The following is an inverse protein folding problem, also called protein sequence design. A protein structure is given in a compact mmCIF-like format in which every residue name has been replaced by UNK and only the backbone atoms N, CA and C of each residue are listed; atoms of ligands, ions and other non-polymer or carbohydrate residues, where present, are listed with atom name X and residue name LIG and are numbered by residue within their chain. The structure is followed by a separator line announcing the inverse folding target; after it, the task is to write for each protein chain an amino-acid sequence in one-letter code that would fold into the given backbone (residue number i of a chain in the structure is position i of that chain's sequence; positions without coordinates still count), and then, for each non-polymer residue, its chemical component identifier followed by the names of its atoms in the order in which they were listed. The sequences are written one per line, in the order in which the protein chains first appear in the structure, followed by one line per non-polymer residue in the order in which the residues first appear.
data_IF_619496250035
#
_entry.id   IF_619496250035
#
_cell.length_a   1.000
_cell.length_b   1.000
_cell.length_c   1.000
_cell.angle_alpha   90.00
_cell.angle_beta   90.00
_cell.angle_gamma   90.00
#
_symmetry.space_group_name_H-M   'P 1'
#
loop_
_entity.id
_entity.type
_entity.pdbx_description
1 polymer ?
#
# COMPACT_ATOMS: atom_id res chain seq x y z
N UNK A 1 -13.29 35.26 -12.18
CA UNK A 1 -12.08 34.93 -12.43
C UNK A 1 -12.46 33.46 -13.45
N UNK A 2 -11.75 32.98 -14.28
CA UNK A 2 -12.31 31.57 -15.51
C UNK A 2 -10.91 30.28 -14.97
N UNK A 3 -11.52 29.28 -14.71
CA UNK A 3 -10.40 28.26 -14.52
C UNK A 3 -10.26 28.53 -16.14
N UNK A 4 -8.54 27.67 -16.16
CA UNK A 4 -7.80 27.38 -17.24
C UNK A 4 -7.78 25.86 -17.22
N UNK A 5 -7.96 24.91 -17.77
CA UNK A 5 -7.83 23.34 -17.94
C UNK A 5 -6.70 23.00 -18.95
N UNK A 6 -5.61 22.40 -18.44
CA UNK A 6 -4.58 21.89 -18.81
C UNK A 6 -4.89 20.29 -19.01
N UNK A 7 -4.50 19.30 -19.96
CA UNK A 7 -4.72 18.21 -20.08
C UNK A 7 -2.97 17.54 -19.73
N UNK A 8 -3.05 16.55 -19.18
CA UNK A 8 -2.21 15.91 -18.96
C UNK A 8 -1.72 14.80 -20.34
N UNK A 9 -0.84 14.32 -20.77
CA UNK A 9 -0.26 13.53 -21.63
C UNK A 9 -0.93 12.00 -21.18
N UNK A 10 -1.39 11.43 -21.70
CA UNK A 10 -1.65 10.02 -21.52
C UNK A 10 -1.59 9.21 -20.09
N UNK A 11 -1.96 9.90 -19.05
CA UNK A 11 -1.78 8.99 -17.53
C UNK A 11 -2.58 8.04 -17.43
N UNK A 12 -3.64 7.57 -18.07
CA UNK A 12 -4.11 6.23 -18.15
C UNK A 12 -3.31 5.31 -18.34
N UNK A 13 -2.79 5.08 -19.45
CA UNK A 13 -1.63 3.85 -19.71
C UNK A 13 -0.71 3.58 -18.72
N UNK A 14 0.03 4.70 -17.99
CA UNK A 14 0.72 4.76 -16.80
C UNK A 14 -0.02 3.84 -15.67
N UNK A 15 -1.32 4.27 -15.45
CA UNK A 15 -2.18 3.57 -14.30
C UNK A 15 -2.25 2.45 -14.44
N UNK A 16 -2.44 2.03 -15.38
CA UNK A 16 -2.72 0.95 -16.19
C UNK A 16 -1.29 -0.11 -16.22
N UNK A 17 -0.41 0.30 -16.27
CA UNK A 17 1.10 -0.78 -16.44
C UNK A 17 1.34 -0.60 -14.90
N UNK A 18 1.02 0.63 -14.15
CA UNK A 18 1.50 0.48 -12.62
C UNK A 18 0.27 -0.51 -12.12
N UNK A 19 -0.78 -0.80 -12.02
CA UNK A 19 -1.95 -1.92 -11.96
C UNK A 19 -1.33 -3.45 -12.20
N UNK A 20 -1.03 -3.76 -13.19
CA UNK A 20 -0.76 -4.47 -13.79
C UNK A 20 0.61 -5.47 -12.89
N UNK A 21 1.84 -4.04 -12.68
CA UNK A 21 2.71 -4.78 -11.27
C UNK A 21 2.49 -4.56 -10.20
N UNK A 22 1.51 -3.73 -9.74
CA UNK A 22 0.94 -3.59 -8.26
C UNK A 22 0.14 -5.46 -7.65
N UNK A 23 -0.88 -5.47 -9.03
CA UNK A 23 -1.62 -6.52 -8.67
C UNK A 23 -1.26 -7.95 -8.97
N UNK A 24 -0.06 -8.07 -9.80
CA UNK A 24 0.20 -9.17 -10.11
C UNK A 24 0.58 -9.89 -9.01
N UNK A 25 0.17 -11.33 -9.16
CA UNK A 25 0.65 -12.54 -7.92
C UNK A 25 2.05 -12.39 -7.44
N UNK A 26 2.56 -12.66 -8.84
CA UNK A 26 4.03 -12.75 -9.08
C UNK A 26 4.75 -11.64 -8.02
N UNK A 27 4.30 -10.76 -7.91
CA UNK A 27 4.84 -9.36 -6.70
C UNK A 27 4.39 -9.50 -5.10
N UNK A 28 3.41 -10.74 -5.32
CA UNK A 28 3.20 -10.56 -3.62
C UNK A 28 4.15 -11.65 -3.10
N UNK A 29 4.61 -10.67 -1.60
CA UNK A 29 5.26 -11.14 -0.59
C UNK A 29 4.25 -12.08 0.74
N UNK A 30 3.98 -12.94 1.27
CA UNK A 30 3.60 -13.54 1.60
C UNK A 30 4.36 -13.42 2.91
N UNK A 31 3.05 -12.53 3.89
CA UNK A 31 4.24 -12.13 5.30
C UNK A 31 3.59 -13.32 6.90
N UNK A 32 4.41 -13.72 7.31
CA UNK A 32 4.04 -14.74 8.37
C UNK A 32 3.35 -13.53 9.19
N UNK A 33 2.25 -14.85 9.53
CA UNK A 33 1.26 -14.14 10.63
C UNK A 33 1.95 -14.31 11.99
N UNK A 34 3.18 -14.82 12.72
CA UNK A 34 3.65 -14.44 13.52
C UNK A 34 4.41 -13.84 13.93
N UNK A 35 5.14 -12.70 12.67
CA UNK A 35 5.62 -11.81 12.75
C UNK A 35 4.61 -10.36 12.99
N UNK A 36 3.41 -10.57 12.44
CA UNK A 36 2.16 -9.78 12.77
C UNK A 36 1.90 -9.09 14.59
N UNK A 37 1.81 -7.98 14.89
CA UNK A 37 1.78 -7.52 15.95
C UNK A 37 3.01 -7.74 16.42
N UNK A 38 3.91 -8.41 16.61
CA UNK A 38 5.21 -8.60 17.23
C UNK A 38 6.15 -7.61 17.09
N UNK A 39 6.21 -6.87 18.49
CA UNK A 39 6.96 -5.62 18.57
C UNK A 39 8.34 -5.52 18.55
N UNK A 40 8.79 -7.03 18.16
CA UNK A 40 10.64 -7.72 18.05
C UNK A 40 10.68 -7.85 17.25
N UNK A 41 9.48 -8.40 16.23
CA UNK A 41 9.65 -9.07 15.04
C UNK A 41 10.38 -7.55 13.65
N UNK A 42 11.17 -8.65 12.95
CA UNK A 42 11.47 -7.98 11.87
C UNK A 42 10.75 -8.25 10.53
N UNK A 43 10.34 -7.17 9.37
CA UNK A 43 9.64 -7.96 8.63
C UNK A 43 10.86 -8.33 7.21
N UNK A 44 10.32 -9.15 6.36
CA UNK A 44 11.55 -9.80 5.14
C UNK A 44 12.10 -9.09 5.05
N UNK A 45 13.46 -9.44 4.30
CA UNK A 45 14.53 -8.55 3.45
C UNK A 45 13.98 -8.29 2.32
N UNK A 46 13.64 -8.67 1.65
CA UNK A 46 12.78 -8.94 0.26
C UNK A 46 11.88 -7.41 0.51
N UNK A 47 11.63 -6.52 1.35
CA UNK A 47 11.15 -5.77 0.96
C UNK A 47 12.13 -4.40 0.92
N UNK A 48 11.84 -3.78 0.18
CA UNK A 48 12.81 -2.67 -0.20
C UNK A 48 12.65 -1.81 0.61
N UNK A 49 14.05 -0.65 0.91
CA UNK A 49 13.73 0.72 1.52
C UNK A 49 12.94 2.19 0.93
N UNK A 50 13.40 1.76 -0.71
CA UNK A 50 12.76 2.82 -1.14
C UNK A 50 11.55 3.44 -1.20
N UNK A 51 11.34 4.39 -2.12
CA UNK A 51 9.76 5.12 -2.18
C UNK A 51 9.00 4.71 -3.00
N UNK A 52 7.61 4.54 -2.95
CA UNK A 52 6.55 3.80 -4.07
C UNK A 52 5.70 3.77 -3.50
N UNK A 53 4.66 2.64 -4.08
CA UNK A 53 3.48 2.48 -3.76
C UNK A 53 3.43 1.23 -3.17
N UNK A 54 2.77 0.85 -2.59
CA UNK A 54 2.46 -0.68 -1.95
C UNK A 54 0.56 -0.92 -2.02
N UNK A 55 0.40 -1.77 -1.74
CA UNK A 55 -0.42 -3.08 -1.36
C UNK A 55 -0.56 -3.71 -0.46
N UNK A 56 -1.93 -3.77 0.40
CA UNK A 56 -1.54 -5.41 1.29
C UNK A 56 -3.13 -5.70 0.69
N UNK A 57 -3.06 -7.18 0.98
CA UNK A 57 -3.57 -8.24 0.48
C UNK A 57 -4.09 -8.93 1.47
N UNK A 58 -5.59 -9.56 1.25
CA UNK A 58 -6.10 -10.28 2.73
C UNK A 58 -6.44 -11.74 1.83
N UNK A 59 -5.85 -12.91 2.20
CA UNK A 59 -6.32 -13.91 0.83
C UNK A 59 -6.68 -13.58 -0.58
N UNK A 60 -5.78 -13.04 -1.00
CA UNK A 60 -5.33 -12.59 -2.44
C UNK A 60 -6.48 -11.84 -2.92
N UNK A 61 -7.17 -11.12 -2.15
CA UNK A 61 -8.20 -9.89 -2.30
C UNK A 61 -7.52 -8.46 -2.42
N UNK A 62 -7.66 -7.76 -2.83
CA UNK A 62 -6.93 -6.04 -2.73
C UNK A 62 -7.90 -5.41 -1.92
N UNK A 63 -7.02 -5.17 -0.75
CA UNK A 63 -7.50 -4.53 0.76
C UNK A 63 -7.08 -3.16 1.17
N UNK A 64 -6.15 -2.66 0.59
CA UNK A 64 -5.66 -1.53 0.68
C UNK A 64 -4.54 -1.12 -0.05
N UNK A 65 -4.38 0.21 -1.01
CA UNK A 65 -3.10 0.62 -1.62
C UNK A 65 -2.65 2.05 -1.08
N UNK A 66 -1.29 2.27 -0.10
CA UNK A 66 -0.79 3.16 -0.22
C UNK A 66 0.40 3.80 -0.76
N UNK A 67 0.97 4.85 -0.12
CA UNK A 67 2.46 5.42 -0.51
C UNK A 67 3.00 5.74 0.01
N UNK A 68 4.24 5.98 0.65
CA UNK A 68 5.03 6.37 1.35
C UNK A 68 6.26 7.31 0.46
N UNK A 69 6.93 8.51 0.95
CA UNK A 69 7.89 9.37 0.38
C UNK A 69 9.17 8.56 0.91
N UNK A 70 10.22 9.25 0.38
CA UNK A 70 12.03 8.77 0.50
C UNK A 70 12.39 8.83 2.21
N UNK A 71 11.83 9.56 2.92
CA UNK A 71 12.04 9.93 4.24
C UNK A 71 11.60 8.06 5.25
N UNK A 72 11.06 7.80 4.83
CA UNK A 72 10.27 6.41 5.69
C UNK A 72 10.52 5.55 5.40
N UNK A 73 10.80 5.36 3.82
CA UNK A 73 10.84 4.31 2.94
C UNK A 73 9.87 3.14 2.93
N UNK A 74 9.41 2.38 2.40
CA UNK A 74 8.25 1.30 1.94
C UNK A 74 8.73 0.50 3.26
N UNK A 75 9.42 -0.37 4.08
CA UNK A 75 9.86 -1.33 5.13
C UNK A 75 9.42 -0.17 6.68
N UNK A 76 9.31 0.88 6.41
CA UNK A 76 9.26 1.72 7.84
C UNK A 76 7.69 1.84 7.63
N UNK A 77 7.14 2.06 6.48
CA UNK A 77 5.72 2.53 6.44
C UNK A 77 5.02 1.05 6.26
N UNK A 78 5.05 0.09 6.00
CA UNK A 78 5.20 -1.57 6.08
C UNK A 78 4.80 -2.12 7.64
N UNK A 79 5.67 -1.82 8.48
CA UNK A 79 6.07 -1.60 10.10
C UNK A 79 5.16 -1.54 10.82
N UNK A 80 4.49 -0.04 10.04
CA UNK A 80 3.43 1.04 10.67
C UNK A 80 1.92 0.05 10.75
N UNK A 81 1.97 -0.61 9.36
CA UNK A 81 0.83 -1.10 9.23
C UNK A 81 0.90 -2.95 10.02
N UNK A 82 1.88 -3.77 10.18
CA UNK A 82 1.94 -5.15 10.18
C UNK A 82 2.46 -5.38 11.59
N UNK A 83 3.56 -4.49 12.20
CA UNK A 83 4.34 -4.95 13.38
C UNK A 83 3.61 -3.54 14.38
N UNK A 84 3.64 -2.84 14.56
CA UNK A 84 3.80 -1.45 15.66
C UNK A 84 2.81 -0.71 14.91
N UNK A 85 1.76 -0.11 15.61
CA UNK A 85 1.00 1.02 15.26
C UNK A 85 1.64 2.66 16.18
N UNK A 86 2.55 3.76 15.53
CA UNK A 86 2.91 4.83 16.49
C UNK A 86 1.41 5.55 16.15
N UNK A 87 1.18 6.12 17.91
CA UNK A 87 0.08 7.22 18.21
C UNK A 87 0.02 7.86 16.86
N UNK A 88 -1.47 8.20 16.42
CA UNK A 88 -1.61 9.67 15.30
C UNK A 88 -1.30 8.57 14.16
N UNK A 89 -0.82 7.93 13.62
CA UNK A 89 -0.71 6.97 12.24
C UNK A 89 -2.29 6.19 11.74
N UNK A 90 -2.48 6.24 10.36
CA UNK A 90 -3.91 5.74 9.60
C UNK A 90 -3.50 4.69 9.56
N UNK A 91 -2.53 4.02 10.54
CA UNK A 91 -2.53 2.59 10.71
C UNK A 91 -3.55 1.30 9.70
N UNK A 92 -3.13 0.66 9.28
CA UNK A 92 -4.45 -0.54 9.61
C UNK A 92 -4.05 -1.67 10.06
N UNK A 93 -3.23 -1.67 11.12
CA UNK A 93 -2.68 -2.80 12.06
C UNK A 93 -3.82 -3.55 12.92
N UNK A 94 -5.04 -2.43 13.14
CA UNK A 94 -6.49 -3.21 14.07
C UNK A 94 -6.76 -4.33 12.79
N UNK A 95 -7.11 -4.03 11.62
CA UNK A 95 -7.68 -4.70 10.80
C UNK A 95 -7.03 -6.03 10.33
N UNK A 96 -5.50 -5.74 10.42
CA UNK A 96 -4.73 -6.96 10.06
C UNK A 96 -4.73 -7.63 11.10
N UNK A 97 -4.90 -7.68 12.23
CA UNK A 97 -4.71 -8.88 13.28
C UNK A 97 -5.76 -9.25 13.87
N UNK A 98 -6.76 -8.50 13.47
CA UNK A 98 -8.52 -9.53 13.21
C UNK A 98 -8.43 -10.16 12.01
N UNK A 99 -7.87 -10.06 11.10
CA UNK A 99 -7.83 -11.08 9.85
C UNK A 99 -6.79 -12.25 10.48
N UNK A 100 -5.54 -11.95 10.66
CA UNK A 100 -4.93 -13.12 11.25
C UNK A 100 -5.47 -14.10 12.46
N UNK A 101 -6.45 -13.12 13.63
CA UNK A 101 -6.90 -14.09 14.55
C UNK A 101 -8.20 -14.78 14.06
N UNK A 102 -8.57 -14.11 12.83
CA UNK A 102 -9.23 -15.26 11.90
C UNK A 102 -8.75 -15.92 11.00
N UNK A 103 -7.55 -16.48 11.26
CA UNK A 103 -6.93 -17.23 10.41
C UNK A 103 -6.67 -17.22 9.03
N UNK A 104 -6.56 -15.82 8.63
CA UNK A 104 -6.67 -15.18 7.31
C UNK A 104 -5.12 -15.00 6.51
N UNK A 105 -5.03 -15.25 5.72
CA UNK A 105 -3.45 -14.97 5.05
C UNK A 105 -2.91 -13.27 4.79
N UNK A 106 -2.22 -12.55 4.92
CA UNK A 106 -1.61 -11.56 4.61
C UNK A 106 -0.75 -11.30 3.55
N UNK A 107 -0.51 -10.87 2.72
CA UNK A 107 0.32 -10.34 1.20
C UNK A 107 0.61 -9.02 1.09
N UNK A 108 1.96 -8.67 0.68
CA UNK A 108 2.21 -6.90 0.71
C UNK A 108 2.85 -7.69 -0.83
N UNK A 109 2.28 -6.54 -1.74
CA UNK A 109 2.99 -6.10 -2.63
C UNK A 109 3.62 -4.67 -3.33
N UNK A 110 4.60 -4.57 -3.74
CA UNK A 110 4.73 -3.18 -4.23
C UNK A 110 5.52 -2.58 -5.54
N UNK A 111 5.63 -1.46 -5.97
CA UNK A 111 6.18 -0.96 -7.13
C UNK A 111 7.09 0.47 -6.83
N UNK A 112 8.29 0.24 -7.41
CA UNK A 112 8.58 2.07 -7.13
C UNK A 112 8.21 2.71 -8.33
N UNK A 113 8.28 4.14 -8.03
CA UNK A 113 7.42 4.80 -8.86
C UNK A 113 8.80 6.19 -9.15
N UNK A 114 9.17 6.59 -10.24
CA UNK A 114 10.47 7.56 -10.58
C UNK A 114 9.75 8.24 -12.11
N UNK A 115 9.72 9.77 -11.72
CA UNK A 115 9.50 10.48 -10.59
C UNK A 115 9.04 10.48 -9.30
N UNK A 116 9.73 10.37 -8.05
CA UNK A 116 8.81 10.14 -6.92
C UNK A 116 7.57 10.89 -6.47
N UNK A 117 7.39 12.29 -7.37
CA UNK A 117 6.07 13.49 -7.09
C UNK A 117 5.14 12.52 -7.48
N UNK A 118 5.19 11.55 -9.09
CA UNK A 118 4.14 10.92 -9.84
C UNK A 118 3.20 10.00 -8.63
N UNK A 119 3.85 8.92 -7.61
CA UNK A 119 2.93 8.05 -6.98
C UNK A 119 1.80 8.47 -6.08
N UNK A 120 1.46 10.12 -5.94
CA UNK A 120 0.41 10.42 -5.32
C UNK A 120 -0.48 10.44 -6.60
N UNK A 121 -0.34 11.15 -7.72
CA UNK A 121 -1.37 11.32 -8.81
C UNK A 121 -1.45 9.41 -9.04
N UNK A 122 -1.06 9.08 -9.17
CA UNK A 122 -1.44 7.28 -9.11
C UNK A 122 -1.70 6.65 -8.14
N UNK A 123 -1.00 6.57 -6.86
CA UNK A 123 -2.36 5.75 -5.67
C UNK A 123 -3.57 6.61 -5.71
N UNK A 124 -3.91 7.66 -5.84
CA UNK A 124 -5.07 8.01 -5.85
C UNK A 124 -5.86 7.82 -7.33
N UNK A 125 -5.16 7.14 -8.64
CA UNK A 125 -5.57 6.97 -9.50
C UNK A 125 -6.07 5.06 -9.26
N UNK A 126 -5.12 4.22 -8.77
CA UNK A 126 -5.16 3.06 -8.29
C UNK A 126 -6.34 3.04 -7.23
N UNK A 127 -6.73 3.69 -6.60
CA UNK A 127 -7.54 3.76 -5.42
C UNK A 127 -9.12 3.68 -5.96
N UNK A 128 -9.10 5.18 -7.23
CA UNK A 128 -10.04 5.00 -7.86
C UNK A 128 -10.62 4.09 -8.51
N UNK A 129 -9.76 3.28 -9.28
CA UNK A 129 -10.14 1.78 -10.12
C UNK A 129 -10.49 0.95 -9.10
N UNK A 130 -9.72 0.37 -8.47
CA UNK A 130 -9.75 -0.72 -7.47
C UNK A 130 -10.35 -0.27 -6.64
N UNK A 131 -11.19 0.30 -5.69
CA UNK A 131 -11.62 0.49 -4.40
C UNK A 131 -11.61 0.38 -3.66
N UNK A 132 -10.41 -0.01 -3.09
CA UNK A 132 -9.90 -1.15 -1.68
C UNK A 132 -10.63 -0.57 -0.41
N UNK A 133 -11.55 -1.70 0.38
CA UNK A 133 -12.33 -1.12 1.10
C UNK A 133 -11.49 -0.71 2.50
N UNK A 134 -10.14 -0.48 2.89
CA UNK A 134 -9.45 0.21 3.56
C UNK A 134 -8.91 1.46 3.21
N UNK A 135 -9.26 2.04 2.06
CA UNK A 135 -8.86 2.98 1.91
C UNK A 135 -10.02 4.24 1.63
N UNK A 136 -11.20 3.43 1.65
CA UNK A 136 -12.56 4.31 2.08
C UNK A 136 -12.49 5.02 3.58
N UNK A 137 -12.48 6.34 3.86
CA UNK A 137 -12.59 6.99 5.24
C UNK A 137 -13.96 6.77 5.58
N UNK A 138 -13.35 6.48 6.95
CA UNK A 138 -14.85 6.10 7.84
C UNK A 138 -15.50 7.07 8.07
N UNK A 139 -16.48 8.16 7.25
CA UNK A 139 -17.40 9.24 7.79
C UNK A 139 -17.14 9.10 9.22
N UNK A 140 -16.56 9.95 9.62
CA UNK A 140 -16.62 10.18 11.48
C UNK A 140 -17.43 11.15 11.35
#
# INVERSE_FOLDING_TARGET
MKLESVKLPNFDDLVHEAGKKLYSLRNRLSIDSKIIGDKDAFLPQDIPMECGIYAIWVNDELKYIGTIRSEQGLRGRLTEHLINCPKGTQSKLGKVLDVVKGGGRISVSFIHVDPEPFRLALEDELIREAKPEWNQKSIR
#
